data_IF_304531452253
#
_entry.id   IF_304531452253
#
_cell.length_a   1.000
_cell.length_b   1.000
_cell.length_c   1.000
_cell.angle_alpha   90.00
_cell.angle_beta   90.00
_cell.angle_gamma   90.00
#
_symmetry.space_group_name_H-M   'P 1'
#
loop_
_entity.id
_entity.type
_entity.pdbx_description
1 polymer ?
#
# COMPACT_ATOMS: atom_id res chain seq x y z
N UNK A 1 7.26 -22.87 -25.10
CA UNK A 1 7.98 -22.34 -24.01
C UNK A 1 7.17 -21.20 -22.76
N UNK A 2 6.72 -21.91 -22.53
CA UNK A 2 5.64 -20.70 -21.30
C UNK A 2 6.47 -19.41 -20.90
N UNK A 3 6.31 -18.41 -21.14
CA UNK A 3 6.70 -17.17 -20.44
C UNK A 3 5.78 -16.91 -19.37
N UNK A 4 6.05 -17.27 -18.34
CA UNK A 4 4.86 -16.92 -17.05
C UNK A 4 5.63 -15.99 -17.02
N UNK A 5 4.98 -14.91 -16.76
CA UNK A 5 5.38 -13.37 -16.25
C UNK A 5 5.89 -13.83 -15.14
N UNK A 6 7.63 -13.12 -14.93
CA UNK A 6 7.44 -12.83 -13.35
C UNK A 6 6.20 -12.41 -12.38
N UNK A 7 5.91 -13.43 -11.24
CA UNK A 7 5.34 -12.80 -10.29
C UNK A 7 6.01 -12.16 -9.31
N UNK A 8 5.65 -11.19 -9.66
CA UNK A 8 6.14 -9.90 -8.29
C UNK A 8 6.12 -10.44 -7.37
N UNK A 9 7.17 -10.07 -6.20
CA UNK A 9 6.72 -10.71 -4.98
C UNK A 9 5.70 -9.54 -4.31
N UNK A 10 4.18 -9.75 -4.06
CA UNK A 10 3.33 -9.23 -3.25
C UNK A 10 2.25 -8.07 -4.10
N UNK A 11 1.33 -8.64 -5.07
CA UNK A 11 0.04 -8.30 -5.21
C UNK A 11 -0.61 -8.12 -4.29
N UNK A 12 -0.93 -7.09 -3.97
CA UNK A 12 -1.84 -6.65 -2.75
C UNK A 12 -3.02 -6.87 -2.51
N UNK A 13 -3.75 -7.84 -2.79
CA UNK A 13 -5.57 -8.39 -2.54
C UNK A 13 -5.36 -8.90 -1.21
N UNK A 14 -5.75 -7.97 -0.61
CA UNK A 14 -6.24 -8.01 0.65
C UNK A 14 -7.71 -9.27 1.00
N UNK A 15 -8.38 -8.86 0.03
CA UNK A 15 -9.43 -9.85 0.24
C UNK A 15 -9.45 -11.25 -0.82
N UNK A 16 -8.29 -10.87 -1.44
CA UNK A 16 -8.36 -12.30 -1.84
C UNK A 16 -7.25 -13.61 -1.52
N UNK A 17 -6.32 -12.94 -0.37
CA UNK A 17 -5.90 -13.45 0.47
C UNK A 17 -6.90 -14.11 1.74
N UNK A 18 -7.54 -13.59 1.77
CA UNK A 18 -9.27 -14.35 2.62
C UNK A 18 -9.47 -15.87 1.51
N UNK A 19 -9.92 -15.77 0.39
CA UNK A 19 -10.07 -16.61 -0.33
C UNK A 19 -8.97 -17.76 -0.63
N UNK A 20 -7.90 -17.01 -0.28
CA UNK A 20 -6.44 -18.03 -0.85
C UNK A 20 -5.52 -17.96 -0.07
N UNK A 21 -5.56 -18.17 1.14
CA UNK A 21 -4.85 -17.93 2.23
C UNK A 21 -3.52 -18.74 2.15
N UNK A 22 -3.46 -19.82 1.61
CA UNK A 22 -1.85 -20.58 1.66
C UNK A 22 -1.64 -20.24 0.30
N UNK A 23 -2.13 -19.89 -0.65
CA UNK A 23 -1.29 -19.21 -1.86
C UNK A 23 -0.44 -18.38 -1.25
N UNK A 24 -0.71 -17.02 -0.37
CA UNK A 24 -0.31 -15.79 0.21
C UNK A 24 0.74 -16.35 0.79
N UNK A 25 0.38 -17.35 2.16
CA UNK A 25 1.24 -17.99 2.76
C UNK A 25 2.68 -18.35 2.21
N UNK A 26 2.43 -19.45 1.26
CA UNK A 26 3.49 -20.19 0.07
C UNK A 26 4.40 -19.35 -0.50
N UNK A 27 3.49 -18.31 -1.34
CA UNK A 27 4.28 -17.44 -1.76
C UNK A 27 5.32 -16.17 -1.27
N UNK A 28 4.54 -15.43 -0.12
CA UNK A 28 5.03 -14.83 0.51
C UNK A 28 6.17 -15.15 1.47
N UNK A 29 6.10 -16.13 2.70
CA UNK A 29 7.00 -17.26 3.34
C UNK A 29 8.07 -17.72 2.84
N UNK A 30 7.40 -18.40 1.85
CA UNK A 30 8.90 -19.22 1.27
C UNK A 30 9.59 -18.72 0.55
N UNK A 31 9.00 -17.48 -0.43
CA UNK A 31 10.54 -16.20 -1.42
C UNK A 31 10.39 -15.63 -0.37
N UNK A 32 10.14 -15.49 0.82
CA UNK A 32 10.83 -14.69 1.74
C UNK A 32 12.15 -15.51 2.32
N UNK A 33 12.12 -16.71 2.80
CA UNK A 33 12.79 -17.80 3.52
C UNK A 33 14.04 -17.41 1.82
N UNK A 34 13.46 -17.97 1.15
CA UNK A 34 14.26 -18.21 -0.33
C UNK A 34 15.11 -17.10 -0.89
N UNK A 35 14.48 -15.38 -0.37
CA UNK A 35 15.75 -14.97 -0.52
C UNK A 35 16.38 -14.57 0.22
N UNK A 36 16.28 -14.71 1.74
CA UNK A 36 17.33 -14.36 2.63
C UNK A 36 18.48 -15.77 2.70
N UNK A 37 18.24 -17.07 1.99
CA UNK A 37 19.25 -17.84 1.94
C UNK A 37 19.75 -17.36 0.69
N UNK A 38 19.31 -17.22 0.19
CA UNK A 38 20.35 -16.13 -1.34
C UNK A 38 20.91 -15.36 -0.88
N UNK A 39 20.27 -14.11 -0.44
CA UNK A 39 21.43 -13.21 0.37
C UNK A 39 22.47 -13.51 1.04
N UNK A 40 22.46 -14.52 2.17
CA UNK A 40 23.34 -14.77 2.66
C UNK A 40 24.31 -15.81 2.10
N UNK A 41 24.35 -16.39 0.80
CA UNK A 41 25.06 -17.27 0.10
C UNK A 41 25.71 -16.49 -0.70
N UNK A 42 24.96 -15.25 -1.53
CA UNK A 42 25.79 -14.34 -2.05
C UNK A 42 26.54 -13.23 -1.77
N UNK A 43 26.21 -13.34 -0.30
CA UNK A 43 27.11 -11.86 0.37
C UNK A 43 26.13 -10.67 0.42
N UNK A 44 25.10 -10.54 -0.49
CA UNK A 44 24.18 -9.71 -0.23
C UNK A 44 23.75 -9.26 1.16
N UNK A 45 23.83 -7.94 1.75
CA UNK A 45 23.96 -8.15 3.40
C UNK A 45 22.64 -6.39 3.41
N UNK A 46 21.84 -5.89 2.42
CA UNK A 46 20.91 -4.81 2.86
C UNK A 46 19.96 -5.08 1.83
N UNK A 47 18.94 -5.08 2.40
CA UNK A 47 17.16 -5.20 2.17
C UNK A 47 16.52 -4.30 2.89
N UNK A 48 15.83 -3.42 1.88
CA UNK A 48 14.55 -2.56 1.64
C UNK A 48 13.49 -3.17 1.84
N UNK A 49 12.90 -3.71 2.63
CA UNK A 49 11.25 -4.30 2.82
C UNK A 49 10.12 -3.64 2.28
N UNK A 50 9.05 -3.68 1.33
CA UNK A 50 8.09 -2.93 1.16
C UNK A 50 7.11 -3.72 2.39
N UNK A 51 7.00 -3.66 3.12
CA UNK A 51 5.62 -3.79 4.41
C UNK A 51 4.49 -3.23 4.31
N UNK A 52 3.64 -3.07 4.78
CA UNK A 52 2.23 -2.60 4.81
C UNK A 52 1.74 -2.08 6.48
N UNK A 53 1.32 -1.16 6.04
CA UNK A 53 0.68 -0.72 7.81
C UNK A 53 -0.54 -1.70 8.55
N UNK A 54 -0.82 -2.60 7.71
CA UNK A 54 -1.58 -3.67 8.14
C UNK A 54 -1.27 -4.69 9.22
N UNK A 55 -0.22 -4.60 9.70
CA UNK A 55 0.48 -5.16 10.15
C UNK A 55 0.43 -4.86 11.97
N UNK A 56 0.15 -3.51 11.64
CA UNK A 56 -0.46 -2.68 13.24
C UNK A 56 -2.19 -3.23 13.69
N UNK A 57 -2.53 -3.91 12.52
CA UNK A 57 -3.79 -4.14 13.18
C UNK A 57 -4.96 -3.06 13.13
N UNK A 58 -5.34 -2.89 14.42
CA UNK A 58 -6.37 -2.28 15.02
C UNK A 58 -6.00 -0.95 15.97
N UNK A 59 -5.07 -0.18 15.95
CA UNK A 59 -4.52 0.24 16.83
C UNK A 59 -5.24 1.60 17.61
N UNK A 60 -4.84 1.62 18.30
CA UNK A 60 -5.77 1.93 19.59
C UNK A 60 -5.62 4.11 19.38
N UNK A 61 -4.06 4.21 18.82
CA UNK A 61 -4.12 5.79 18.66
C UNK A 61 -3.62 5.88 17.20
N UNK A 62 -4.18 7.22 17.33
CA UNK A 62 -3.93 7.97 15.85
C UNK A 62 -3.47 9.42 16.13
N UNK A 63 -1.97 10.06 14.83
CA UNK A 63 -1.72 8.71 14.20
C UNK A 63 -0.55 8.11 14.53
N UNK A 64 -0.53 6.86 13.75
CA UNK A 64 0.59 5.66 14.02
C UNK A 64 1.85 6.15 13.71
N UNK A 65 1.97 5.75 14.59
CA UNK A 65 3.49 6.00 14.78
C UNK A 65 4.19 4.38 14.62
N UNK A 66 5.59 4.23 14.56
CA UNK A 66 6.51 3.22 14.51
C UNK A 66 6.77 2.54 16.15
N UNK A 67 6.26 3.33 16.76
CA UNK A 67 6.26 2.87 18.35
C UNK A 67 5.00 2.27 18.60
N UNK A 68 3.89 2.51 17.28
CA UNK A 68 2.64 1.45 18.57
C UNK A 68 2.90 -0.18 17.81
N UNK A 69 2.36 -0.59 18.78
CA UNK A 69 2.61 -2.19 18.77
C UNK A 69 2.03 -2.91 17.16
N UNK A 70 2.87 -3.93 16.98
CA UNK A 70 2.43 -5.31 15.89
C UNK A 70 1.03 -5.52 16.52
N UNK A 71 -0.51 -5.24 15.57
CA UNK A 71 -1.31 -5.80 16.37
C UNK A 71 -2.10 -6.93 15.88
N UNK A 72 -3.18 -7.50 16.02
CA UNK A 72 -4.22 -8.51 15.33
C UNK A 72 -4.09 -8.51 13.89
N UNK A 73 -3.32 -9.03 12.90
CA UNK A 73 -3.83 -8.57 11.71
C UNK A 73 -5.46 -9.49 11.54
N UNK A 74 -6.30 -8.69 10.75
CA UNK A 74 -7.50 -9.21 10.19
C UNK A 74 -7.72 -9.64 9.19
N UNK A 75 -6.32 -10.39 8.15
CA UNK A 75 -6.45 -10.85 7.24
C UNK A 75 -5.15 -11.72 6.84
N UNK A 76 -5.22 -12.56 5.97
CA UNK A 76 -4.06 -13.75 5.96
C UNK A 76 -2.85 -12.88 5.43
N UNK A 77 -3.01 -11.53 4.47
CA UNK A 77 -2.05 -10.99 3.63
C UNK A 77 -1.17 -10.01 4.89
N UNK A 78 -1.60 -9.55 6.14
CA UNK A 78 -1.63 -8.39 7.07
C UNK A 78 -0.60 -9.75 7.73
N UNK A 79 -1.01 -10.85 8.23
CA UNK A 79 -0.24 -11.70 8.97
C UNK A 79 1.14 -12.28 8.14
N UNK A 80 0.77 -12.30 6.96
CA UNK A 80 2.35 -12.48 6.11
C UNK A 80 3.14 -11.56 6.04
N UNK A 81 2.69 -10.15 6.17
CA UNK A 81 3.14 -9.17 5.95
C UNK A 81 4.14 -9.19 7.47
N UNK A 82 3.15 -8.88 8.58
CA UNK A 82 4.18 -9.14 9.97
C UNK A 82 4.85 -9.99 10.15
N UNK A 83 4.66 -11.67 9.62
CA UNK A 83 5.80 -12.79 10.23
C UNK A 83 6.75 -12.60 8.73
N UNK A 84 6.72 -11.70 7.49
CA UNK A 84 8.12 -11.66 6.87
C UNK A 84 8.90 -10.51 7.29
N UNK A 85 8.10 -9.72 8.65
CA UNK A 85 8.88 -8.37 9.30
C UNK A 85 9.99 -9.22 10.22
N UNK A 86 9.11 -10.53 10.83
CA UNK A 86 9.65 -11.20 12.17
C UNK A 86 11.05 -11.83 11.46
N UNK A 87 10.97 -12.76 10.32
CA UNK A 87 11.81 -13.45 9.52
C UNK A 87 12.89 -12.43 9.73
N UNK A 88 12.57 -11.13 8.68
CA UNK A 88 13.97 -10.53 8.61
C UNK A 88 14.42 -9.94 9.96
N UNK A 89 13.55 -9.60 11.09
CA UNK A 89 14.43 -9.22 12.55
C UNK A 89 15.21 -10.37 13.32
N UNK A 90 14.49 -11.77 12.77
CA UNK A 90 15.34 -12.78 13.75
C UNK A 90 16.90 -13.14 12.92
N UNK A 91 16.36 -13.06 11.45
CA UNK A 91 17.40 -12.91 10.43
C UNK A 91 18.97 -12.07 11.00
N UNK A 92 18.76 -11.23 11.15
CA UNK A 92 19.57 -9.69 11.31
C UNK A 92 19.85 -10.01 12.58
N UNK A 93 19.14 -10.31 13.73
CA UNK A 93 20.07 -10.64 14.91
C UNK A 93 21.05 -11.46 14.81
N UNK A 94 21.21 -12.71 14.17
CA UNK A 94 21.57 -14.01 14.06
C UNK A 94 22.40 -12.95 13.26
N UNK A 95 22.44 -11.88 12.21
CA UNK A 95 23.30 -11.99 11.49
C UNK A 95 23.93 -10.50 11.44
N UNK A 96 24.23 -9.86 12.53
CA UNK A 96 24.55 -8.60 12.72
C UNK A 96 24.92 -7.94 11.98
N UNK A 97 25.77 -7.92 10.67
CA UNK A 97 26.36 -7.44 9.67
C UNK A 97 25.12 -7.11 8.70
N UNK A 98 24.00 -7.94 8.50
CA UNK A 98 22.77 -7.45 7.67
C UNK A 98 22.54 -6.48 7.90
N UNK A 99 21.77 -5.71 7.09
CA UNK A 99 20.94 -4.59 7.56
C UNK A 99 19.60 -4.62 6.78
N UNK A 100 18.17 -3.92 7.60
CA UNK A 100 17.45 -4.71 7.50
C UNK A 100 16.30 -2.76 7.10
N UNK A 101 16.07 -2.50 6.29
CA UNK A 101 14.94 -1.53 6.56
C UNK A 101 13.59 -2.12 6.16
N UNK A 102 12.15 -1.19 7.49
CA UNK A 102 10.54 -2.23 6.92
C UNK A 102 9.87 -1.13 6.47
N UNK A 103 9.66 -0.71 5.57
CA UNK A 103 9.59 0.14 4.77
C UNK A 103 7.57 -0.44 5.67
N UNK A 104 6.89 0.81 6.32
CA UNK A 104 5.42 -0.14 7.09
C UNK A 104 4.64 1.86 5.86
N UNK A 105 4.13 0.92 4.46
CA UNK A 105 3.27 2.02 4.11
C UNK A 105 1.68 1.84 4.00
N UNK A 106 1.07 2.90 3.81
CA UNK A 106 -0.25 3.17 4.01
C UNK A 106 -1.20 2.78 2.76
N UNK A 107 -2.11 3.82 1.92
CA UNK A 107 -2.63 3.16 0.45
C UNK A 107 -2.04 3.69 -0.39
N UNK A 108 -1.03 2.51 -1.60
CA UNK A 108 -0.38 3.57 -2.77
C UNK A 108 -1.99 3.80 -3.66
N UNK A 109 -1.57 4.93 -3.80
CA UNK A 109 -2.65 5.74 -5.32
C UNK A 109 -2.09 5.93 -6.07
N UNK A 110 -3.10 6.96 -7.53
CA UNK A 110 -1.80 7.28 -8.42
C UNK A 110 -1.83 6.93 -9.07
N UNK A 111 -0.74 7.96 -10.07
CA UNK A 111 -0.22 7.07 -11.48
C UNK A 111 1.03 8.33 -11.70
N UNK A 112 1.96 7.27 -12.36
CA UNK A 112 2.95 8.67 -13.16
C UNK A 112 2.11 9.80 -14.17
N UNK A 113 2.84 11.11 -13.79
CA UNK A 113 2.35 11.71 -14.75
C UNK A 113 2.31 12.36 -16.09
N UNK A 114 3.48 11.25 -16.66
CA UNK A 114 3.67 11.08 -18.12
C UNK A 114 2.10 10.18 -18.59
N UNK A 115 1.33 9.41 -17.75
CA UNK A 115 0.00 8.75 -18.35
C UNK A 115 0.28 7.27 -18.56
N UNK A 116 1.86 6.99 -18.70
CA UNK A 116 2.04 5.64 -19.22
C UNK A 116 2.82 4.69 -18.48
N UNK A 117 2.50 5.12 -16.85
CA UNK A 117 2.67 3.89 -15.85
C UNK A 117 1.55 4.13 -14.90
N UNK A 118 0.62 2.88 -14.58
CA UNK A 118 -0.16 3.49 -13.51
C UNK A 118 -1.18 1.58 -13.21
N UNK A 119 -1.78 1.58 -12.58
CA UNK A 119 -2.40 0.87 -12.01
C UNK A 119 -3.66 -0.01 -12.78
N UNK A 120 -2.91 -1.35 -13.07
CA UNK A 120 -4.12 -2.24 -14.40
C UNK A 120 -4.22 -3.69 -13.74
N UNK A 121 -5.39 -3.52 -12.60
CA UNK A 121 -6.00 -4.84 -11.73
C UNK A 121 -6.49 -5.96 -13.15
N UNK A 122 -6.00 -6.64 -12.93
CA UNK A 122 -6.40 -7.76 -13.67
C UNK A 122 -8.25 -8.65 -12.85
N UNK A 123 -9.08 -8.04 -13.79
CA UNK A 123 -10.66 -8.04 -13.29
C UNK A 123 -11.33 -7.06 -12.46
N UNK A 124 -11.80 -6.96 -11.45
CA UNK A 124 -12.20 -6.18 -10.92
C UNK A 124 -11.43 -6.09 -9.82
N UNK A 125 -11.53 -4.44 -9.78
CA UNK A 125 -10.62 -3.98 -8.53
C UNK A 125 -10.87 -3.88 -7.13
N UNK A 126 -9.82 -4.63 -6.55
CA UNK A 126 -10.20 -4.30 -4.70
C UNK A 126 -9.80 -3.09 -4.11
N UNK A 127 -8.91 -2.35 -4.76
CA UNK A 127 -8.32 -1.13 -4.40
C UNK A 127 -9.52 0.09 -4.47
N UNK A 128 -9.60 1.02 -3.85
CA UNK A 128 -10.78 2.04 -3.88
C UNK A 128 -10.16 2.59 -5.72
N UNK A 129 -8.97 3.39 -5.44
CA UNK A 129 -8.88 4.04 -6.44
C UNK A 129 -9.16 3.30 -8.07
N UNK A 130 -8.44 2.08 -8.52
CA UNK A 130 -8.74 1.55 -9.59
C UNK A 130 -10.08 1.10 -9.97
N UNK A 131 -10.81 1.10 -9.02
CA UNK A 131 -12.29 0.96 -9.18
C UNK A 131 -13.01 2.03 -9.17
N UNK A 132 -12.98 3.10 -8.79
CA UNK A 132 -13.51 4.80 -8.87
C UNK A 132 -12.68 5.01 -10.58
N UNK A 133 -11.91 4.89 -10.67
CA UNK A 133 -11.15 5.26 -12.00
C UNK A 133 -11.88 4.14 -13.08
N UNK A 134 -12.19 2.82 -13.23
CA UNK A 134 -13.26 2.19 -14.19
C UNK A 134 -14.78 2.68 -13.87
N UNK A 135 -15.00 2.87 -12.86
CA UNK A 135 -16.52 3.31 -13.02
C UNK A 135 -16.54 5.06 -13.87
N UNK A 136 -15.47 5.77 -13.69
CA UNK A 136 -14.97 6.44 -14.47
C UNK A 136 -15.39 6.62 -15.59
N UNK A 137 -14.95 5.70 -16.27
CA UNK A 137 -14.45 5.26 -17.73
C UNK A 137 -16.47 4.29 -18.50
N UNK A 138 -16.88 3.89 -17.46
CA UNK A 138 -17.71 3.42 -17.59
C UNK A 138 -17.54 1.98 -18.16
N UNK A 139 -16.45 1.18 -17.26
CA UNK A 139 -16.18 -0.17 -16.91
C UNK A 139 -16.86 -1.19 -15.97
N UNK A 140 -17.24 0.01 -14.92
CA UNK A 140 -18.16 -0.56 -13.49
C UNK A 140 -19.29 0.67 -13.71
N UNK A 141 -20.52 0.12 -13.39
CA UNK A 141 -21.92 1.16 -13.35
C UNK A 141 -21.24 1.96 -12.32
N UNK A 142 -21.41 1.44 -11.01
CA UNK A 142 -20.94 2.61 -9.99
C UNK A 142 -20.14 1.77 -8.55
N UNK A 143 -19.39 2.83 -7.58
CA UNK A 143 -18.81 2.26 -6.43
C UNK A 143 -19.61 1.43 -5.78
N UNK A 144 -19.26 0.79 -4.80
CA UNK A 144 -19.55 0.55 -3.42
C UNK A 144 -18.96 0.95 -2.21
N UNK A 145 -20.04 1.49 -1.59
CA UNK A 145 -19.27 2.24 -0.40
C UNK A 145 -19.67 1.83 1.26
N UNK A 146 -18.86 0.93 1.38
CA UNK A 146 -18.94 0.03 2.42
C UNK A 146 -19.28 0.56 4.09
N UNK A 147 -20.13 0.18 4.62
CA UNK A 147 -20.09 1.43 6.02
C UNK A 147 -20.37 3.32 5.55
N UNK A 148 -21.18 3.77 6.07
CA UNK A 148 -21.63 5.27 6.06
C UNK A 148 -21.89 5.71 7.64
N UNK A 149 -21.46 4.71 8.82
CA UNK A 149 -21.85 5.10 9.93
C UNK A 149 -20.62 4.64 11.34
N UNK A 150 -19.31 4.86 10.56
CA UNK A 150 -18.21 4.84 11.43
C UNK A 150 -18.25 6.33 11.64
N UNK A 151 -17.30 5.93 13.25
CA UNK A 151 -16.80 7.49 13.62
C UNK A 151 -15.95 8.13 13.27
N UNK A 152 -16.45 8.93 11.95
CA UNK A 152 -15.35 9.85 11.34
C UNK A 152 -16.46 11.18 10.35
N UNK A 153 -15.95 12.23 10.22
CA UNK A 153 -16.59 13.20 9.19
C UNK A 153 -17.93 13.01 8.86
N UNK A 154 -17.64 12.50 7.49
CA UNK A 154 -19.14 12.15 6.66
C UNK A 154 -19.32 10.14 7.01
N UNK A 155 -18.88 9.60 7.73
CA UNK A 155 -19.44 8.27 8.18
C UNK A 155 -19.11 7.40 7.19
N UNK A 156 -17.38 7.72 6.22
CA UNK A 156 -17.02 6.82 5.81
C UNK A 156 -15.85 6.50 6.16
N UNK A 157 -15.11 5.12 5.57
CA UNK A 157 -13.50 4.83 6.41
C UNK A 157 -12.84 5.99 5.89
N UNK A 158 -11.68 6.25 6.94
CA UNK A 158 -10.88 7.42 6.23
C UNK A 158 -9.38 7.00 6.26
N UNK A 159 -8.35 6.80 5.47
CA UNK A 159 -7.47 6.10 5.29
C UNK A 159 -6.46 7.28 4.76
N UNK A 160 -4.70 7.09 5.27
CA UNK A 160 -3.94 7.83 4.64
C UNK A 160 -3.38 6.71 3.01
N UNK A 161 -4.04 7.92 1.89
CA UNK A 161 -3.04 7.43 0.58
C UNK A 161 -1.82 8.63 0.32
N UNK A 162 -1.07 7.48 -0.31
CA UNK A 162 -0.07 8.16 -0.79
C UNK A 162 0.49 7.67 -1.80
N UNK A 163 0.84 9.02 -3.00
CA UNK A 163 1.36 8.98 -4.17
C UNK A 163 2.32 7.93 -4.59
N UNK A 164 1.98 7.03 -5.35
CA UNK A 164 3.06 6.15 -6.21
C UNK A 164 4.31 6.48 -6.10
N UNK A 165 4.36 8.15 -6.54
CA UNK A 165 5.93 8.36 -7.13
C UNK A 165 6.58 8.93 -5.62
N UNK A 166 5.91 9.41 -4.61
CA UNK A 166 6.43 9.76 -3.44
C UNK A 166 6.77 8.15 -2.67
N UNK A 167 6.02 7.67 -2.94
CA UNK A 167 6.51 6.03 -2.72
C UNK A 167 7.84 6.00 -3.00
N UNK A 168 7.52 5.99 -4.29
CA UNK A 168 9.00 5.30 -4.93
C UNK A 168 10.15 6.20 -4.53
N UNK A 169 9.83 7.41 -4.11
CA UNK A 169 11.11 8.07 -3.65
C UNK A 169 11.39 7.99 -2.65
N UNK A 170 10.64 7.33 -1.14
CA UNK A 170 10.85 7.21 -0.43
C UNK A 170 11.67 6.05 -0.51
N UNK A 171 11.58 4.99 -1.27
CA UNK A 171 11.93 3.46 -1.34
C UNK A 171 13.41 4.34 -1.54
N UNK A 172 13.65 4.91 -2.20
CA UNK A 172 15.51 5.21 -2.96
C UNK A 172 16.04 5.78 -2.00
N UNK A 173 15.19 7.02 -1.07
CA UNK A 173 15.79 7.39 -0.06
C UNK A 173 16.16 6.45 0.90
N UNK A 174 15.11 5.08 1.37
CA UNK A 174 15.72 4.52 2.28
C UNK A 174 17.08 3.50 2.05
N UNK A 175 17.26 3.07 0.39
CA UNK A 175 17.98 2.64 0.06
C UNK A 175 18.97 3.38 -0.06
N UNK A 176 19.77 4.47 0.30
CA UNK A 176 20.10 5.62 0.79
C UNK A 176 20.97 5.19 1.89
N UNK A 177 19.51 5.30 2.71
CA UNK A 177 19.76 5.54 4.01
C UNK A 177 20.44 4.13 4.60
N UNK A 178 20.02 3.48 3.89
CA UNK A 178 20.63 1.90 4.80
C UNK A 178 22.28 1.50 4.88
N UNK A 179 23.04 2.04 3.96
CA UNK A 179 24.45 2.23 3.52
C UNK A 179 25.37 2.82 4.66
N UNK A 180 24.36 3.68 5.41
CA UNK A 180 24.94 4.55 6.58
C UNK A 180 24.66 4.34 7.87
N UNK A 181 23.50 3.64 7.66
CA UNK A 181 22.93 3.43 9.14
C UNK A 181 22.50 1.80 9.14
N UNK A 182 23.50 0.93 9.60
CA UNK A 182 23.20 -0.59 9.85
C UNK A 182 22.65 -1.23 10.84
N UNK A 183 22.06 -2.04 10.66
CA UNK A 183 21.14 -2.74 11.49
C UNK A 183 19.66 -2.78 11.15
N UNK A 184 18.92 -2.60 11.93
CA UNK A 184 17.26 -3.40 11.43
C UNK A 184 16.85 -1.53 11.89
N UNK A 185 15.47 -0.91 10.99
CA UNK A 185 15.03 0.33 11.35
C UNK A 185 13.16 0.21 10.40
N UNK A 186 12.82 0.65 11.24
CA UNK A 186 11.47 0.65 10.71
C UNK A 186 10.81 2.05 10.67
N UNK A 187 10.34 2.04 9.33
CA UNK A 187 9.89 3.49 8.82
C UNK A 187 8.59 3.33 7.86
N UNK A 188 7.79 4.16 8.86
CA UNK A 188 6.20 4.51 7.71
C UNK A 188 6.38 5.59 6.78
N UNK A 189 6.02 4.78 5.37
CA UNK A 189 5.79 6.34 4.35
C UNK A 189 4.33 6.13 4.34
N UNK A 190 3.75 7.41 4.85
CA UNK A 190 2.16 7.94 4.51
C UNK A 190 2.31 9.82 4.92
N UNK A 191 1.33 10.21 4.30
CA UNK A 191 1.37 11.50 4.13
C UNK A 191 0.98 12.20 5.50
N UNK A 192 0.46 11.79 6.75
CA UNK A 192 0.15 12.02 8.17
C UNK A 192 -1.25 12.67 7.71
N UNK A 193 -1.88 12.59 6.45
CA UNK A 193 -3.74 13.42 5.89
C UNK A 193 -4.68 11.99 5.96
N UNK A 194 -5.46 12.11 6.81
CA UNK A 194 -6.50 10.92 6.31
C UNK A 194 -7.61 11.46 5.52
N UNK A 195 -8.17 10.84 4.69
CA UNK A 195 -8.83 11.21 3.50
C UNK A 195 -10.53 9.82 3.58
N UNK A 196 -11.29 10.45 3.45
CA UNK A 196 -12.60 9.25 3.84
C UNK A 196 -12.99 9.10 2.46
N UNK A 197 -13.73 7.84 1.83
CA UNK A 197 -13.83 7.46 1.14
C UNK A 197 -15.12 8.40 0.06
N UNK A 198 -15.44 9.42 0.35
CA UNK A 198 -16.58 10.23 -0.08
C UNK A 198 -15.40 11.92 -0.66
N UNK A 199 -14.43 12.07 0.25
CA UNK A 199 -13.29 12.84 0.07
C UNK A 199 -12.83 12.53 -1.82
N UNK A 200 -12.69 10.67 -1.45
CA UNK A 200 -11.60 10.45 -2.49
C UNK A 200 -12.28 10.45 -3.80
N UNK A 201 -14.02 10.22 -3.51
CA UNK A 201 -14.54 10.19 -4.67
C UNK A 201 -15.27 11.44 -5.65
N UNK A 202 -15.74 12.42 -4.19
CA UNK A 202 -15.55 13.91 -5.15
C UNK A 202 -14.53 14.38 -5.71
N UNK A 203 -12.96 14.18 -5.17
CA UNK A 203 -12.01 14.59 -5.73
C UNK A 203 -11.41 14.19 -6.99
N UNK A 204 -11.55 12.44 -7.44
CA UNK A 204 -12.02 12.70 -8.17
C UNK A 204 -13.13 12.51 -9.83
N UNK A 205 -13.96 12.58 -8.94
CA UNK A 205 -15.12 13.59 -10.06
C UNK A 205 -14.64 14.86 -10.35
N UNK A 206 -13.98 15.52 -9.62
CA UNK A 206 -13.41 16.97 -10.18
C UNK A 206 -12.55 16.84 -11.16
N UNK A 207 -11.37 15.67 -11.18
CA UNK A 207 -10.36 15.32 -11.79
C UNK A 207 -10.87 14.89 -13.41
N UNK A 208 -11.73 13.60 -13.38
CA UNK A 208 -12.48 13.50 -14.34
C UNK A 208 -13.74 14.52 -14.85
N UNK A 209 -13.80 15.59 -14.23
CA UNK A 209 -15.18 16.51 -15.00
C UNK A 209 -16.72 15.74 -14.71
N UNK A 210 -16.55 14.52 -13.94
CA UNK A 210 -18.08 13.41 -13.94
C UNK A 210 -18.22 13.22 -12.35
N UNK A 211 -19.65 13.55 -12.58
CA UNK A 211 -20.13 12.80 -11.31
C UNK A 211 -19.88 11.20 -10.93
N UNK A 212 -19.23 10.78 -9.88
CA UNK A 212 -18.95 9.07 -9.60
C UNK A 212 -20.14 8.78 -9.06
N UNK A 213 -20.90 7.95 -9.99
CA UNK A 213 -22.07 7.10 -9.18
C UNK A 213 -21.89 6.29 -8.11
N UNK A 214 -22.27 6.34 -7.06
CA UNK A 214 -22.08 5.17 -5.58
C UNK A 214 -23.60 4.47 -4.73
N UNK A 215 -23.09 3.51 -4.28
CA UNK A 215 -23.97 2.83 -3.75
C UNK A 215 -23.40 2.83 -1.86
N UNK A 216 -24.15 2.71 -1.12
CA UNK A 216 -23.15 2.60 0.43
C UNK A 216 -24.30 1.11 0.53
N UNK A 217 -23.29 0.32 0.89
CA UNK A 217 -23.20 -0.99 1.23
C UNK A 217 -22.79 -0.69 2.85
N UNK A 218 -23.47 -2.02 3.17
CA UNK A 218 -23.21 -2.75 4.62
C UNK A 218 -21.68 -3.13 4.83
N UNK A 219 -20.86 -2.44 6.36
CA UNK A 219 -19.30 -2.51 6.53
C UNK A 219 -19.39 -3.74 6.07
N UNK A 220 -17.74 -4.16 6.11
CA UNK A 220 -16.85 -4.94 5.70
C UNK A 220 -16.12 -5.47 6.87
N UNK A 221 -16.36 -6.75 7.20
CA UNK A 221 -15.84 -7.56 8.32
C UNK A 221 -14.19 -7.16 8.49
N UNK A 222 -13.85 -6.28 9.30
CA UNK A 222 -12.38 -6.46 9.90
C UNK A 222 -12.06 -4.79 9.02
N UNK A 223 -12.63 -4.07 8.39
CA UNK A 223 -12.35 -2.56 8.41
C UNK A 223 -12.40 -1.68 9.62
N UNK A 224 -11.92 -0.79 9.37
CA UNK A 224 -11.38 0.50 11.12
C UNK A 224 -11.65 1.68 10.39
N UNK A 225 -12.05 2.28 11.22
CA UNK A 225 -13.00 3.70 10.84
C UNK A 225 -11.58 4.65 10.44
N UNK A 226 -10.86 4.72 11.12
CA UNK A 226 -9.64 5.58 10.42
C UNK A 226 -8.47 4.73 10.60
N UNK A 227 -6.69 5.22 9.74
CA UNK A 227 -6.27 4.70 9.00
C UNK A 227 -4.81 5.76 8.96
N UNK A 228 -4.03 6.25 9.27
CA UNK A 228 -3.17 7.00 9.00
C UNK A 228 -1.83 7.35 9.69
N UNK A 229 -0.73 7.77 9.05
CA UNK A 229 0.41 7.64 9.31
C UNK A 229 0.94 8.71 10.66
N UNK A 230 2.09 8.55 11.47
CA UNK A 230 2.58 10.06 11.55
C UNK A 230 3.78 9.78 10.81
N UNK A 231 4.41 10.65 9.40
CA UNK A 231 5.45 10.61 8.75
C UNK A 231 6.49 11.44 9.35
N UNK A 232 6.76 11.89 10.78
CA UNK A 232 7.85 12.66 11.24
C UNK A 232 9.24 11.82 11.41
N UNK A 233 9.04 10.51 11.60
CA UNK A 233 10.29 9.51 11.57
C UNK A 233 10.98 9.79 10.12
N UNK A 234 10.09 9.40 8.60
CA UNK A 234 10.51 9.18 7.52
C UNK A 234 11.33 10.77 7.20
N UNK A 235 10.36 11.76 7.93
CA UNK A 235 10.99 13.30 7.32
C UNK A 235 12.53 13.33 8.38
N UNK A 236 12.56 13.27 9.65
CA UNK A 236 14.10 12.75 10.12
C UNK A 236 15.27 12.06 9.56
N UNK A 237 14.96 10.98 9.03
CA UNK A 237 15.78 9.93 9.07
C UNK A 237 15.90 9.98 7.33
N UNK A 238 15.20 10.12 6.74
CA UNK A 238 15.02 9.79 5.57
C UNK A 238 15.22 11.32 4.63
N UNK A 239 15.04 12.42 5.10
CA UNK A 239 14.83 13.57 4.72
C UNK A 239 13.43 13.74 3.61
N UNK A 240 12.74 12.74 4.17
CA UNK A 240 11.58 12.82 3.07
C UNK A 240 9.93 12.85 3.33
N UNK A 241 9.77 14.02 2.67
CA UNK A 241 7.83 13.99 2.83
C UNK A 241 6.90 13.59 1.54
N UNK A 242 6.36 13.40 1.29
CA UNK A 242 5.24 13.15 0.60
C UNK A 242 4.79 14.60 0.14
N UNK A 243 4.64 14.82 -0.96
CA UNK A 243 4.87 16.08 -1.81
C UNK A 243 3.36 16.16 -2.70
N UNK A 244 2.88 15.07 -3.08
CA UNK A 244 1.39 15.15 -3.90
C UNK A 244 0.34 15.02 -2.94
N UNK A 245 -0.61 15.85 -3.07
CA UNK A 245 -2.01 15.57 -2.65
C UNK A 245 -2.81 15.01 -2.95
N UNK A 246 -4.40 15.00 -2.66
CA UNK A 246 -5.23 14.40 -3.05
C UNK A 246 -5.49 14.68 -4.33
N UNK A 247 -5.75 16.05 -5.03
CA UNK A 247 -6.13 16.19 -6.41
C UNK A 247 -4.73 15.60 -7.54
N UNK A 248 -3.26 16.14 -6.68
CA UNK A 248 -2.69 15.23 -7.78
C UNK A 248 -2.84 13.59 -8.13
N UNK A 249 -3.14 12.88 -6.97
CA UNK A 249 -3.21 11.46 -6.98
C UNK A 249 -4.27 11.07 -8.06
N UNK A 250 -5.38 12.25 -7.93
CA UNK A 250 -6.41 11.59 -8.77
C UNK A 250 -6.32 12.51 -10.37
N UNK A 251 -6.02 13.32 -10.38
CA UNK A 251 -5.87 14.30 -11.88
C UNK A 251 -4.61 13.02 -12.44
N UNK A 252 -3.33 12.30 -11.85
CA UNK A 252 -2.70 11.53 -12.19
C UNK A 252 -3.16 10.13 -12.72
N UNK A 253 -4.20 9.65 -12.07
CA UNK A 253 -4.95 8.51 -12.21
C UNK A 253 -5.71 8.55 -13.19
N UNK A 254 -6.62 9.71 -13.20
CA UNK A 254 -7.46 9.88 -14.29
C UNK A 254 -6.39 10.11 -15.82
N UNK A 255 -5.11 10.55 -15.90
CA UNK A 255 -4.74 10.77 -16.75
C UNK A 255 -4.22 9.28 -17.61
N UNK A 256 -3.52 8.39 -16.24
CA UNK A 256 -3.44 6.88 -16.50
C UNK A 256 -4.70 6.33 -17.30
N UNK A 257 -6.19 6.04 -16.50
CA UNK A 257 -7.08 5.38 -16.94
C UNK A 257 -7.57 5.92 -18.20
N UNK A 258 -8.02 7.56 -18.38
CA UNK A 258 -8.38 8.08 -19.73
C UNK A 258 -7.51 7.75 -21.07
N UNK A 259 -6.36 7.58 -20.96
CA UNK A 259 -5.30 7.46 -22.09
C UNK A 259 -5.14 5.93 -22.26
N UNK A 260 -5.69 4.87 -21.36
CA UNK A 260 -5.43 3.80 -21.15
C UNK A 260 -6.42 2.99 -21.24
N UNK A 261 -7.47 3.03 -21.76
CA UNK A 261 -9.13 2.75 -21.22
C UNK A 261 -8.98 0.71 -20.74
N UNK A 262 -8.21 0.43 -21.96
CA UNK A 262 -8.20 -1.00 -21.72
C UNK A 262 -6.82 -1.41 -20.90
N UNK A 263 -5.81 -0.70 -20.22
CA UNK A 263 -5.05 -0.86 -19.58
C UNK A 263 -3.45 -1.31 -20.48
N UNK A 264 -2.41 -1.92 -19.52
CA UNK A 264 -1.34 -2.38 -20.88
C UNK A 264 -1.58 -3.23 -21.92
N UNK A 265 -2.60 -3.68 -22.47
CA UNK A 265 -2.76 -4.21 -23.26
C UNK A 265 -3.58 -3.37 -24.09
N UNK A 266 -3.11 -2.51 -25.29
CA UNK A 266 -4.08 -1.73 -26.20
C UNK A 266 -4.71 -2.70 -27.38
#
# INVERSE_FOLDING_TARGET
RDRSPSRGLGDVYKRQSVQKPLEYYRNNITGTLTLMDVMKQTGVKNIVFSSSATVYGSPEEMPITEECPKGQCTNPYGWTKSMMEQIMTDVQKANPDMNVILLRYFNPVGAHESGRIGEDPKGIPNNLMPYISQVAVGKLEKLGVFGDDYDTPDGTGVRDYIHVVDLAKGHVKAINYIFSNPGLDVINLGTGVGYSVLDMVKAFGKACGKEIPYEIKPRRAGDIAMCYADPAKAARVLGWKAEKGLDEMCADTWRWQSQNPNGYES
#
